data_IF_253003381442
#
_entry.id   IF_253003381442
#
_cell.length_a   1.000
_cell.length_b   1.000
_cell.length_c   1.000
_cell.angle_alpha   90.00
_cell.angle_beta   90.00
_cell.angle_gamma   90.00
#
_symmetry.space_group_name_H-M   'P 1'
#
loop_
_entity.id
_entity.type
_entity.pdbx_description
1 polymer ?
#
# COMPACT_ATOMS: atom_id res chain seq x y z
N UNK A 1 19.09 10.84 -12.21
CA UNK A 1 18.58 9.76 -11.85
C UNK A 1 18.40 10.25 -10.30
N UNK A 2 17.73 10.90 -9.38
CA UNK A 2 17.76 11.44 -8.38
C UNK A 2 16.91 10.23 -7.80
N UNK A 3 17.80 9.60 -6.41
CA UNK A 3 17.06 8.70 -5.31
C UNK A 3 15.67 9.51 -4.87
N UNK A 4 14.84 8.76 -4.86
CA UNK A 4 13.53 9.17 -3.87
C UNK A 4 12.39 7.62 -3.25
N UNK A 5 12.15 8.25 -2.18
CA UNK A 5 11.50 7.00 -1.72
C UNK A 5 9.91 6.95 -1.27
N UNK A 6 9.26 6.73 -1.00
CA UNK A 6 7.27 6.73 -1.06
C UNK A 6 7.26 5.48 0.12
N UNK A 7 6.03 5.51 0.87
CA UNK A 7 5.30 4.69 1.48
C UNK A 7 4.97 5.47 3.08
N UNK A 8 4.37 5.49 3.88
CA UNK A 8 3.55 5.89 5.04
C UNK A 8 5.33 5.85 6.13
N UNK A 9 5.46 4.46 6.18
CA UNK A 9 7.09 4.10 6.85
C UNK A 9 8.35 4.81 6.14
N UNK A 10 8.36 4.62 5.23
CA UNK A 10 9.53 5.62 4.28
C UNK A 10 9.80 7.11 4.99
N UNK A 11 8.39 7.90 5.32
CA UNK A 11 8.45 9.48 5.85
C UNK A 11 9.66 9.77 6.66
N UNK A 12 10.03 8.57 7.80
CA UNK A 12 10.94 8.92 8.72
C UNK A 12 12.31 8.73 8.12
N UNK A 13 12.44 7.86 7.18
CA UNK A 13 13.58 7.77 6.24
C UNK A 13 13.89 8.63 5.18
N UNK A 14 13.24 9.13 4.91
CA UNK A 14 12.96 10.47 4.08
C UNK A 14 13.73 11.69 4.83
N UNK A 15 13.03 12.06 6.15
CA UNK A 15 13.84 12.91 6.39
C UNK A 15 15.12 13.04 6.87
N UNK A 16 15.34 11.72 7.64
CA UNK A 16 16.35 11.19 8.09
C UNK A 16 17.55 11.57 7.17
N UNK A 17 17.42 10.98 6.18
CA UNK A 17 18.81 10.99 4.69
C UNK A 17 18.36 12.13 4.11
N UNK A 18 17.41 13.11 4.04
CA UNK A 18 17.29 14.15 3.21
C UNK A 18 17.13 13.49 1.70
N UNK A 19 15.80 12.54 1.36
CA UNK A 19 15.94 11.91 0.23
C UNK A 19 14.97 12.51 -0.08
N UNK A 20 14.30 12.90 -1.43
CA UNK A 20 12.89 12.99 -1.64
C UNK A 20 12.35 12.06 -1.48
N UNK A 21 10.58 12.70 -0.44
CA UNK A 21 9.60 11.86 -0.41
C UNK A 21 8.82 11.87 -1.88
N UNK A 22 7.91 10.61 -2.44
CA UNK A 22 7.30 10.52 -3.10
C UNK A 22 5.84 9.95 -2.27
N UNK A 23 4.52 10.36 -2.42
CA UNK A 23 3.04 10.16 -1.87
C UNK A 23 3.19 8.67 -2.77
N UNK A 24 2.48 7.86 -2.04
CA UNK A 24 2.79 6.38 -2.81
C UNK A 24 1.32 6.65 -4.04
N UNK A 25 0.27 7.22 -3.75
CA UNK A 25 -0.57 6.79 -4.44
C UNK A 25 -0.23 7.60 -5.73
N UNK A 26 1.11 8.69 -5.68
CA UNK A 26 1.18 9.12 -6.99
C UNK A 26 2.12 8.80 -7.39
N UNK A 27 2.96 7.99 -6.74
CA UNK A 27 4.07 7.05 -7.20
C UNK A 27 3.35 5.89 -7.64
N UNK A 28 2.16 5.09 -7.25
CA UNK A 28 2.25 4.27 -8.11
C UNK A 28 1.05 4.61 -9.39
N UNK A 29 0.22 5.65 -9.34
CA UNK A 29 0.28 6.10 -10.62
C UNK A 29 1.02 6.86 -11.44
N UNK A 30 2.29 7.05 -11.32
CA UNK A 30 3.25 7.16 -12.36
C UNK A 30 3.92 6.24 -12.45
N UNK A 31 4.55 5.47 -11.69
CA UNK A 31 4.39 3.61 -12.26
C UNK A 31 3.71 3.26 -13.13
N UNK A 32 2.45 2.93 -13.02
CA UNK A 32 1.25 2.36 -13.78
C UNK A 32 1.04 2.96 -15.36
N UNK A 33 0.92 4.32 -15.16
CA UNK A 33 0.83 4.95 -16.08
C UNK A 33 2.10 4.92 -17.11
N UNK A 34 3.15 4.53 -16.80
CA UNK A 34 4.37 4.13 -17.02
C UNK A 34 4.94 3.25 -18.50
N UNK A 35 4.08 2.32 -17.47
CA UNK A 35 4.32 0.64 -17.91
C UNK A 35 2.87 0.06 -18.73
N UNK A 36 1.82 0.56 -18.70
CA UNK A 36 0.86 0.46 -19.34
C UNK A 36 -0.09 1.65 -19.85
N UNK A 37 -0.54 1.48 -21.39
CA UNK A 37 -0.88 2.80 -22.14
C UNK A 37 -2.49 2.30 -21.61
N UNK A 38 -3.29 3.66 -21.30
CA UNK A 38 -5.06 3.38 -21.19
C UNK A 38 -5.40 2.77 -19.89
N UNK A 39 -5.19 2.92 -19.11
CA UNK A 39 -5.69 2.28 -17.59
C UNK A 39 -6.39 3.67 -17.06
N UNK A 40 -7.65 2.51 -16.50
CA UNK A 40 -8.79 3.22 -15.95
C UNK A 40 -9.33 3.61 -14.52
N UNK A 41 -8.28 2.20 -13.83
CA UNK A 41 -8.36 1.93 -12.45
C UNK A 41 -7.46 1.24 -11.83
N UNK A 42 -6.68 1.51 -10.83
CA UNK A 42 -5.79 0.96 -9.93
C UNK A 42 -6.49 0.62 -8.97
N UNK A 43 -6.16 -0.73 -8.71
CA UNK A 43 -6.58 -1.05 -7.29
C UNK A 43 -5.11 -1.66 -6.58
N UNK A 44 -5.14 -0.76 -5.38
CA UNK A 44 -3.92 -1.00 -4.51
C UNK A 44 -4.24 -1.92 -3.26
N UNK A 45 -4.27 -3.12 -3.28
CA UNK A 45 -4.12 -4.09 -2.32
C UNK A 45 -3.05 -4.02 -1.22
N UNK A 46 -3.06 -3.38 -0.18
CA UNK A 46 -2.03 -2.73 0.82
C UNK A 46 -2.33 -4.00 2.33
N UNK A 47 -1.32 -3.69 3.05
CA UNK A 47 -1.68 -4.55 4.32
C UNK A 47 -2.61 -4.10 5.15
N UNK A 48 -2.57 -2.40 5.08
CA UNK A 48 -3.19 -2.16 5.85
C UNK A 48 -4.73 -1.90 5.70
N UNK A 49 -4.62 -1.06 4.29
CA UNK A 49 -5.72 -0.56 3.67
C UNK A 49 -5.64 -0.98 2.54
N UNK A 50 -6.86 -1.06 1.47
CA UNK A 50 -7.17 -1.26 0.07
C UNK A 50 -7.12 0.16 -0.79
N UNK A 51 -6.88 0.81 -1.56
CA UNK A 51 -7.13 2.02 -2.61
C UNK A 51 -7.49 1.86 -3.72
N UNK A 52 -8.28 2.23 -4.41
CA UNK A 52 -8.67 2.20 -6.16
C UNK A 52 -8.36 3.75 -6.15
N UNK A 53 -8.04 3.63 -7.24
CA UNK A 53 -7.24 5.07 -7.68
C UNK A 53 -8.35 5.09 -9.45
N UNK A 54 -9.46 6.02 -9.06
CA UNK A 54 -9.99 6.29 -10.66
C UNK A 54 -8.92 7.19 -11.44
N UNK A 55 -9.08 7.14 -13.14
CA UNK A 55 -7.48 7.63 -13.39
C UNK A 55 -8.21 9.14 -14.68
N UNK A 56 -9.96 8.40 -14.82
CA UNK A 56 -10.55 8.89 -15.96
C UNK A 56 -11.23 10.57 -14.95
N UNK A 57 -11.28 11.51 -16.01
CA UNK A 57 -11.88 12.85 -15.47
C UNK A 57 -10.79 13.50 -14.10
N UNK A 58 -10.16 13.06 -13.97
CA UNK A 58 -9.64 13.86 -12.84
C UNK A 58 -8.58 12.21 -11.65
N UNK A 59 -7.94 13.05 -10.82
CA UNK A 59 -7.74 11.85 -10.47
C UNK A 59 -8.52 11.69 -8.93
N UNK A 60 -9.48 10.27 -9.08
CA UNK A 60 -9.99 10.33 -7.40
C UNK A 60 -9.21 9.22 -6.77
N UNK A 61 -9.40 9.15 -5.47
CA UNK A 61 -8.86 8.28 -4.56
C UNK A 61 -9.74 7.83 -3.95
N UNK A 62 -10.49 6.51 -3.41
CA UNK A 62 -11.06 5.65 -2.95
C UNK A 62 -10.31 4.72 -1.70
N UNK A 63 -10.24 5.11 -0.84
CA UNK A 63 -9.45 3.93 0.18
C UNK A 63 -10.80 3.52 1.28
N UNK A 64 -10.84 1.76 1.88
CA UNK A 64 -11.18 1.56 2.89
C UNK A 64 -10.62 2.10 4.23
N UNK A 65 -11.58 1.46 5.01
CA UNK A 65 -10.82 1.74 6.78
C UNK A 65 -9.75 1.10 6.81
N UNK A 66 -9.04 0.55 7.85
CA UNK A 66 -7.88 -0.28 8.38
C UNK A 66 -8.62 -1.52 7.91
N UNK A 67 -8.09 -2.52 7.46
CA UNK A 67 -8.18 -3.61 7.07
C UNK A 67 -7.18 -4.81 7.92
N UNK A 68 -7.75 -5.90 8.52
CA UNK A 68 -6.44 -6.47 9.56
C UNK A 68 -6.42 -7.56 8.56
N UNK A 69 -6.78 -7.81 7.20
CA UNK A 69 -6.49 -8.63 6.39
C UNK A 69 -5.11 -8.99 6.06
N UNK A 70 -4.62 -7.93 5.52
CA UNK A 70 -2.91 -7.56 4.62
C UNK A 70 -2.46 -7.53 5.65
N UNK A 71 -1.82 -7.41 6.81
CA UNK A 71 -0.78 -7.43 7.91
C UNK A 71 -0.77 -8.62 8.40
N UNK A 72 -1.34 -9.76 8.31
CA UNK A 72 -0.93 -10.73 8.99
C UNK A 72 -2.13 -11.10 10.32
N UNK A 73 -2.35 -9.44 10.87
CA UNK A 73 -2.87 -9.45 12.18
C UNK A 73 -4.21 -10.64 12.04
N UNK A 74 -4.68 -10.89 11.00
CA UNK A 74 -5.79 -11.48 10.85
C UNK A 74 -5.57 -13.42 11.56
N UNK A 75 -4.14 -13.55 10.45
CA UNK A 75 -3.89 -14.77 10.97
C UNK A 75 -3.32 -14.77 12.28
N UNK A 76 -2.89 -13.81 13.19
CA UNK A 76 -2.27 -13.94 14.47
C UNK A 76 -3.93 -13.84 15.02
N UNK A 77 -4.53 -13.20 14.70
CA UNK A 77 -6.25 -13.47 15.92
C UNK A 77 -6.58 -14.93 15.71
N UNK A 78 -6.58 -15.20 14.67
CA UNK A 78 -7.25 -16.99 14.51
C UNK A 78 -6.10 -17.73 14.94
N UNK A 79 -5.12 -17.65 15.20
CA UNK A 79 -4.00 -18.63 15.70
C UNK A 79 -4.35 -18.73 17.49
N UNK A 80 -4.73 -17.60 18.09
CA UNK A 80 -5.01 -16.89 19.45
C UNK A 80 -6.58 -17.70 19.44
N UNK A 81 -7.12 -17.27 18.79
CA UNK A 81 -8.58 -18.35 18.98
C UNK A 81 -8.74 -19.67 18.94
N UNK A 82 -7.68 -20.30 18.15
CA UNK A 82 -7.47 -21.56 17.83
C UNK A 82 -7.06 -22.01 19.08
N UNK A 83 -6.03 -21.72 19.89
CA UNK A 83 -5.31 -21.73 20.66
C UNK A 83 -4.04 -22.59 20.18
N UNK A 84 -3.43 -21.89 18.88
CA UNK A 84 -2.21 -22.76 18.04
C UNK A 84 -1.14 -21.93 17.95
N UNK A 85 -0.11 -22.08 17.98
CA UNK A 85 1.04 -21.15 17.51
C UNK A 85 0.71 -20.65 16.26
N UNK A 86 1.38 -19.83 15.47
CA UNK A 86 1.82 -19.35 14.44
C UNK A 86 1.95 -20.40 13.15
N UNK A 87 3.50 -21.07 13.88
CA UNK A 87 3.72 -22.26 12.87
C UNK A 87 2.61 -23.58 12.87
N UNK A 88 2.14 -23.95 13.91
CA UNK A 88 0.62 -24.44 13.85
C UNK A 88 -0.44 -24.55 12.51
N UNK A 89 -0.20 -22.72 12.25
CA UNK A 89 -1.31 -22.51 11.35
C UNK A 89 -0.96 -22.84 9.94
N UNK A 90 -0.19 -23.04 9.27
CA UNK A 90 0.83 -23.07 8.16
C UNK A 90 0.62 -24.54 7.44
#
# INVERSE_FOLDING_TARGET
>A
MELSISGSAAMGMAEKWKVPFVQEVYATRIAATTLEDDIDVIIELGGEDAKILFLKDGMEVRMNGSCAGGTGAFIDQMATLLNISLEEMN
#
